data_IF_985821800628
#
_entry.id   IF_985821800628
#
_cell.length_a   1.000
_cell.length_b   1.000
_cell.length_c   1.000
_cell.angle_alpha   90.00
_cell.angle_beta   90.00
_cell.angle_gamma   90.00
#
_symmetry.space_group_name_H-M   'P 1'
#
loop_
_entity.id
_entity.type
_entity.pdbx_description
1 polymer ?
#
# COMPACT_ATOMS: atom_id res chain seq x y z
N UNK A 1 -20.91 -59.89 -22.65
CA UNK A 1 -19.78 -58.46 -22.98
C UNK A 1 -19.53 -57.50 -22.15
N UNK A 2 -18.67 -56.97 -21.26
CA UNK A 2 -18.38 -56.67 -20.47
C UNK A 2 -17.93 -54.71 -20.59
N UNK A 3 -19.03 -54.19 -20.49
CA UNK A 3 -18.78 -52.36 -20.99
C UNK A 3 -18.18 -51.89 -19.42
N UNK A 4 -17.09 -51.50 -19.01
CA UNK A 4 -16.57 -50.38 -18.25
C UNK A 4 -16.63 -49.34 -18.54
N UNK A 5 -17.22 -48.03 -17.84
CA UNK A 5 -17.59 -47.24 -17.90
C UNK A 5 -16.43 -46.41 -16.93
N UNK A 6 -15.51 -46.13 -17.69
CA UNK A 6 -14.51 -45.21 -16.89
C UNK A 6 -15.05 -43.89 -16.31
N UNK A 7 -15.71 -43.58 -14.95
CA UNK A 7 -16.26 -42.57 -14.60
C UNK A 7 -15.03 -41.53 -13.88
N UNK A 8 -14.27 -40.60 -15.16
CA UNK A 8 -13.14 -40.09 -14.86
C UNK A 8 -13.69 -38.60 -14.09
N UNK A 9 -13.57 -38.71 -12.66
CA UNK A 9 -13.86 -37.34 -11.85
C UNK A 9 -12.88 -36.26 -12.35
N UNK A 10 -12.66 -35.27 -12.96
CA UNK A 10 -12.03 -34.49 -13.04
C UNK A 10 -11.99 -33.67 -12.14
N UNK A 11 -11.41 -33.29 -10.83
CA UNK A 11 -11.61 -32.60 -9.86
C UNK A 11 -10.80 -31.06 -10.02
N UNK A 12 -11.37 -30.13 -11.02
CA UNK A 12 -10.46 -28.92 -11.20
C UNK A 12 -10.70 -28.24 -9.81
N UNK A 13 -9.14 -28.24 -9.10
CA UNK A 13 -9.62 -27.06 -7.71
C UNK A 13 -8.88 -26.04 -8.41
N UNK A 14 -9.32 -25.03 -8.93
CA UNK A 14 -9.61 -23.23 -8.91
C UNK A 14 -8.79 -22.94 -7.64
N UNK A 15 -8.17 -23.13 -7.64
CA UNK A 15 -6.78 -22.25 -6.46
C UNK A 15 -7.27 -20.51 -6.92
N UNK A 16 -8.70 -20.09 -6.28
CA UNK A 16 -8.49 -18.55 -6.29
C UNK A 16 -8.11 -17.86 -5.62
N UNK A 17 -6.52 -17.59 -5.53
CA UNK A 17 -5.88 -16.45 -5.47
C UNK A 17 -6.32 -15.76 -5.54
N UNK A 18 -7.23 -15.00 -4.60
CA UNK A 18 -8.05 -13.52 -4.35
C UNK A 18 -6.97 -12.95 -3.88
N UNK A 19 -6.81 -11.94 -5.26
CA UNK A 19 -5.56 -10.95 -5.03
C UNK A 19 -6.54 -10.03 -4.03
N UNK A 20 -5.28 -10.04 -2.70
CA UNK A 20 -5.76 -9.34 -1.06
C UNK A 20 -5.58 -7.82 -1.26
N UNK A 21 -6.53 -7.27 -2.30
CA UNK A 21 -6.46 -5.67 -2.87
C UNK A 21 -6.74 -5.05 -1.28
N UNK A 22 -6.24 -3.78 -1.10
CA UNK A 22 -7.56 -3.45 -0.16
C UNK A 22 -9.24 -2.99 -0.48
N UNK A 23 -9.49 -2.94 0.34
CA UNK A 23 -11.06 -2.83 0.54
C UNK A 23 -11.22 -1.80 -0.16
N UNK A 24 -12.52 -1.54 -0.99
CA UNK A 24 -12.87 -0.26 -2.15
C UNK A 24 -13.48 0.68 -1.57
N UNK A 25 -13.45 0.65 0.10
CA UNK A 25 -13.08 2.24 0.44
C UNK A 25 -11.72 3.12 0.04
N UNK A 26 -10.54 2.19 -0.57
CA UNK A 26 -9.36 2.97 -0.37
C UNK A 26 -8.79 2.94 -1.99
N UNK A 27 -8.80 4.23 -2.20
CA UNK A 27 -8.06 4.52 -3.58
C UNK A 27 -6.62 3.86 -3.58
N UNK A 28 -5.78 3.63 -4.35
CA UNK A 28 -4.46 3.13 -4.72
C UNK A 28 -3.59 4.52 -4.32
N UNK A 29 -2.71 4.40 -3.38
CA UNK A 29 -1.90 5.67 -3.29
C UNK A 29 -0.40 5.28 -3.88
N UNK A 30 0.04 6.37 -4.52
CA UNK A 30 1.35 6.14 -4.92
C UNK A 30 2.42 6.29 -4.09
N UNK A 31 3.25 5.17 -4.46
CA UNK A 31 4.73 4.99 -3.51
C UNK A 31 5.72 5.32 -4.63
N UNK A 32 6.87 5.44 -4.46
CA UNK A 32 7.73 6.29 -4.61
C UNK A 32 9.14 6.04 -3.79
N UNK A 33 10.14 6.09 -4.22
CA UNK A 33 12.01 6.46 -3.28
C UNK A 33 12.06 7.81 -3.72
N UNK A 34 12.18 8.79 -2.51
CA UNK A 34 12.92 9.94 -2.44
C UNK A 34 14.15 10.06 -1.22
N UNK A 35 15.57 10.68 -1.40
CA UNK A 35 16.50 10.20 -0.58
C UNK A 35 16.30 9.00 -0.49
N UNK A 36 15.96 7.53 -1.06
CA UNK A 36 17.03 6.28 -0.16
C UNK A 36 15.63 6.08 0.33
N UNK A 37 14.53 6.66 0.66
CA UNK A 37 13.30 6.34 1.59
C UNK A 37 11.43 6.16 0.67
N UNK A 38 11.30 5.55 1.13
CA UNK A 38 9.69 5.75 0.43
C UNK A 38 9.12 7.62 0.98
N UNK A 39 8.06 7.52 -0.14
CA UNK A 39 7.67 8.87 0.16
C UNK A 39 6.15 8.30 -0.68
N UNK A 40 4.81 8.92 -0.12
CA UNK A 40 3.99 9.15 -0.65
C UNK A 40 3.03 9.85 -1.08
N UNK A 41 2.99 10.10 -2.36
CA UNK A 41 1.81 10.69 -3.57
C UNK A 41 0.31 10.33 -3.70
N UNK A 42 -0.36 11.59 -3.57
CA UNK A 42 -1.45 11.66 -4.32
C UNK A 42 -1.56 11.13 -5.68
N UNK A 43 -2.28 10.03 -6.53
CA UNK A 43 -2.53 10.09 -7.87
C UNK A 43 -2.90 11.71 -8.57
N UNK A 44 -2.40 11.59 -9.85
CA UNK A 44 -3.00 13.04 -10.59
C UNK A 44 -4.20 12.84 -11.39
N UNK A 45 -4.94 11.87 -11.32
CA UNK A 45 -5.82 11.23 -11.46
C UNK A 45 -6.92 10.93 -10.19
N UNK A 46 -6.44 11.38 -9.41
CA UNK A 46 -7.74 11.15 -8.23
C UNK A 46 -9.04 11.75 -7.90
N UNK A 47 -9.05 12.89 -8.82
CA UNK A 47 -10.28 13.64 -8.79
C UNK A 47 -10.27 14.92 -7.71
N UNK A 48 -9.77 15.03 -7.27
CA UNK A 48 -9.54 15.91 -5.88
C UNK A 48 -8.55 17.54 -6.50
N UNK A 49 -9.43 18.64 -6.04
CA UNK A 49 -8.57 19.73 -6.32
C UNK A 49 -7.69 19.93 -5.60
N UNK A 50 -6.54 19.98 -5.54
CA UNK A 50 -5.30 20.82 -4.88
C UNK A 50 -5.94 22.14 -4.92
N UNK A 51 -5.30 22.37 -3.84
CA UNK A 51 -3.84 21.29 -2.74
C UNK A 51 -5.16 20.64 -1.57
N UNK A 52 -4.74 19.34 -1.07
CA UNK A 52 -5.77 18.72 -0.34
C UNK A 52 -4.42 18.56 0.99
N UNK A 53 -5.11 18.65 2.16
CA UNK A 53 -4.89 18.24 3.45
C UNK A 53 -4.69 16.74 3.66
N UNK A 54 -3.45 16.65 3.88
CA UNK A 54 -2.67 15.01 4.04
C UNK A 54 -2.52 14.77 5.25
N UNK A 55 -3.22 14.01 6.01
CA UNK A 55 -2.66 13.65 7.24
C UNK A 55 -1.80 12.54 7.29
N UNK A 56 -0.96 12.20 8.79
CA UNK A 56 0.10 11.09 8.35
C UNK A 56 -0.22 9.56 8.17
N UNK A 57 0.17 9.13 7.41
CA UNK A 57 -0.07 7.82 7.26
C UNK A 57 0.12 6.73 8.46
N UNK A 58 -0.41 5.85 8.39
CA UNK A 58 -0.75 4.77 9.19
C UNK A 58 0.31 3.91 8.39
N UNK A 59 1.24 3.56 8.95
CA UNK A 59 1.90 2.31 8.20
C UNK A 59 2.77 1.36 9.06
N UNK A 60 2.35 -0.02 8.67
CA UNK A 60 2.64 -1.61 8.94
C UNK A 60 3.65 -1.99 8.23
N UNK A 61 4.45 -3.02 9.43
CA UNK A 61 5.45 -3.38 8.24
C UNK A 61 5.17 -5.38 8.68
N UNK A 62 5.29 -5.95 7.83
CA UNK A 62 4.69 -7.33 7.94
C UNK A 62 6.05 -8.12 9.11
N UNK A 63 5.93 -8.71 10.17
CA UNK A 63 6.52 -9.22 10.97
C UNK A 63 5.98 -10.86 11.41
N UNK A 64 6.53 -11.98 10.15
CA UNK A 64 5.86 -12.64 10.01
C UNK A 64 4.37 -12.89 9.30
N UNK A 65 3.98 -13.63 10.11
CA UNK A 65 2.41 -13.72 9.34
C UNK A 65 1.90 -12.40 9.87
N UNK A 66 1.73 -11.74 10.74
CA UNK A 66 1.65 -10.14 11.14
C UNK A 66 1.62 -8.98 10.57
N UNK A 67 0.80 -8.14 10.35
CA UNK A 67 1.16 -6.73 10.12
C UNK A 67 1.26 -5.82 11.60
N UNK A 68 2.44 -4.93 11.89
CA UNK A 68 2.59 -4.53 12.91
C UNK A 68 3.21 -2.79 12.78
N UNK A 69 2.03 -2.33 13.20
CA UNK A 69 2.29 -0.54 13.28
C UNK A 69 3.70 0.03 13.69
N UNK A 70 4.43 0.70 13.05
CA UNK A 70 5.99 1.23 12.75
C UNK A 70 5.80 3.18 12.71
N UNK A 71 4.50 3.01 12.31
CA UNK A 71 4.57 4.51 12.47
C UNK A 71 4.17 5.20 13.68
N UNK A 72 4.52 6.55 14.29
CA UNK A 72 4.61 7.34 15.39
C UNK A 72 2.86 7.29 15.51
N UNK A 73 2.31 7.26 16.71
CA UNK A 73 0.95 7.29 17.28
C UNK A 73 0.32 8.71 16.67
N UNK A 74 -0.99 8.57 16.18
CA UNK A 74 -1.82 9.39 15.21
C UNK A 74 -2.08 10.67 16.67
N UNK A 75 -1.71 10.41 17.83
CA UNK A 75 -2.03 12.00 18.30
C UNK A 75 -0.77 13.27 18.28
N UNK A 76 0.65 12.97 17.57
CA UNK A 76 1.71 13.49 16.99
C UNK A 76 1.24 13.88 15.76
N UNK A 77 1.03 13.50 14.77
CA UNK A 77 0.50 13.23 13.48
C UNK A 77 0.65 14.62 12.56
N UNK A 78 1.50 15.14 11.92
CA UNK A 78 1.50 16.16 11.37
C UNK A 78 0.34 16.33 10.19
N UNK A 79 -0.46 17.60 10.07
CA UNK A 79 -0.83 17.82 8.76
C UNK A 79 -0.32 18.97 7.78
N UNK A 80 -0.14 18.01 6.41
CA UNK A 80 0.53 18.98 5.91
C UNK A 80 -0.51 19.13 4.38
N UNK A 81 -0.02 20.13 3.75
CA UNK A 81 -0.97 20.29 2.50
C UNK A 81 -0.16 20.19 1.47
N UNK A 82 -0.61 19.43 0.43
CA UNK A 82 -0.15 18.79 -0.66
C UNK A 82 -1.13 19.33 -1.89
N UNK A 83 0.14 19.36 -3.12
CA UNK A 83 -0.48 19.16 -4.18
C UNK A 83 -0.44 17.89 -4.55
N UNK A 84 -1.84 17.42 -5.73
CA UNK A 84 -1.77 15.70 -6.13
C UNK A 84 -0.05 15.67 -7.10
N UNK A 85 0.35 14.39 -7.11
CA UNK A 85 1.26 13.71 -7.25
C UNK A 85 2.54 14.63 -6.61
N UNK A 86 2.44 15.12 -5.37
CA UNK A 86 3.34 15.89 -4.50
C UNK A 86 4.19 14.37 -3.86
N UNK A 87 5.45 14.24 -3.48
CA UNK A 87 5.73 13.13 -2.85
C UNK A 87 6.57 13.46 -1.80
N UNK A 88 5.24 12.78 -0.48
CA UNK A 88 5.91 13.06 0.71
C UNK A 88 6.51 12.05 1.41
N UNK A 89 7.93 12.28 1.84
CA UNK A 89 8.57 11.69 3.18
C UNK A 89 7.81 11.98 4.73
N UNK A 90 7.47 10.72 5.10
CA UNK A 90 6.69 11.34 6.69
C UNK A 90 8.26 10.86 7.42
N UNK A 91 8.49 11.08 8.37
CA UNK A 91 9.43 11.57 9.33
C UNK A 91 9.37 10.26 10.61
N UNK A 92 10.48 9.61 11.17
CA UNK A 92 10.39 8.86 12.14
C UNK A 92 10.02 7.25 12.18
N UNK A 93 10.49 7.02 10.89
CA UNK A 93 9.98 5.40 10.02
C UNK A 93 11.42 4.99 9.84
N UNK A 94 12.16 4.03 10.61
CA UNK A 94 13.13 3.71 10.21
C UNK A 94 12.87 2.12 9.36
N UNK A 95 13.31 3.08 8.02
CA UNK A 95 12.96 1.62 7.23
C UNK A 95 13.72 0.63 6.74
N UNK A 96 13.53 -0.73 6.46
CA UNK A 96 14.20 -1.88 6.38
C UNK A 96 13.65 -2.31 4.94
N UNK A 97 14.39 -3.69 4.58
CA UNK A 97 13.50 -4.61 3.89
C UNK A 97 12.55 -5.27 4.67
N UNK A 98 11.41 -5.56 3.57
CA UNK A 98 10.05 -6.26 3.74
C UNK A 98 8.95 -5.75 3.24
N UNK A 99 7.96 -6.45 3.86
CA UNK A 99 6.87 -5.80 3.16
C UNK A 99 5.79 -4.73 3.86
N UNK A 100 5.16 -4.00 3.28
CA UNK A 100 4.55 -2.77 3.79
C UNK A 100 3.45 -2.44 3.64
N UNK A 101 2.28 -2.36 4.54
CA UNK A 101 0.77 -2.14 4.26
C UNK A 101 0.87 -0.62 4.87
N UNK A 102 0.34 0.42 4.09
CA UNK A 102 -0.25 1.60 4.13
C UNK A 102 -1.27 2.20 3.86
N UNK A 103 -1.82 3.35 5.14
CA UNK A 103 -3.55 3.74 5.01
C UNK A 103 -3.28 5.15 4.94
N UNK A 104 -3.51 6.20 4.07
CA UNK A 104 -3.49 7.24 4.47
C UNK A 104 -5.47 8.16 4.22
N UNK A 105 -5.39 8.86 4.93
CA UNK A 105 -6.45 9.76 4.82
C UNK A 105 -6.31 10.84 4.30
N UNK A 106 -7.05 11.68 3.38
CA UNK A 106 -6.50 13.15 2.77
C UNK A 106 -7.83 13.36 3.01
N UNK A 107 -8.15 15.08 3.13
CA UNK A 107 -8.87 15.52 3.43
C UNK A 107 -9.40 17.11 1.93
N UNK A 108 -10.31 17.16 1.44
CA UNK A 108 -10.33 17.68 0.16
C UNK A 108 -11.59 18.83 0.26
N UNK A 109 -11.89 19.80 0.68
CA UNK A 109 -13.27 20.68 0.78
C UNK A 109 -14.24 20.04 1.92
N UNK A 110 -14.68 19.05 1.24
CA UNK A 110 -16.16 18.28 1.90
C UNK A 110 -15.63 16.77 1.70
N UNK A 111 -14.70 16.17 1.01
CA UNK A 111 -14.35 14.99 1.13
C UNK A 111 -13.78 14.75 2.28
N UNK A 112 -13.79 13.36 2.36
CA UNK A 112 -12.64 12.64 3.10
C UNK A 112 -12.35 11.31 2.02
N UNK A 113 -11.07 11.32 1.74
CA UNK A 113 -10.54 10.03 0.51
C UNK A 113 -9.45 9.38 1.35
N UNK A 114 -9.93 7.70 1.31
CA UNK A 114 -8.58 7.04 1.92
C UNK A 114 -7.93 6.13 0.72
N UNK A 115 -6.53 6.69 1.16
CA UNK A 115 -5.98 6.22 -0.13
C UNK A 115 -5.06 4.47 0.74
N UNK A 116 -4.12 3.70 0.07
CA UNK A 116 -3.82 2.55 0.60
C UNK A 116 -2.71 2.15 -0.92
N UNK A 117 -1.87 1.87 0.18
CA UNK A 117 -0.72 1.00 -0.86
C UNK A 117 0.09 -0.33 -0.44
N UNK A 118 -0.11 -1.02 -0.81
CA UNK A 118 1.26 -2.67 -0.60
C UNK A 118 2.37 -2.25 -1.53
N UNK A 119 3.18 -2.73 -0.97
CA UNK A 119 4.43 -2.45 -1.61
C UNK A 119 5.45 -3.16 -1.01
N UNK A 120 6.68 -4.13 -1.30
CA UNK A 120 8.18 -4.49 -0.47
C UNK A 120 9.31 -3.82 -0.90
N UNK A 121 10.08 -3.61 0.28
CA UNK A 121 11.31 -2.85 0.24
C UNK A 121 11.96 -3.53 0.08
N UNK A 122 12.97 -3.86 -1.35
CA UNK A 122 14.50 -4.14 -1.18
C UNK A 122 15.79 -3.54 -0.70
N UNK A 123 16.49 -4.28 -0.54
CA UNK A 123 17.76 -2.93 -0.26
C UNK A 123 18.62 -4.06 -1.29
N UNK A 124 19.51 -3.67 -2.42
CA UNK A 124 20.33 -3.83 -2.93
C UNK A 124 21.71 -4.05 -2.80
N UNK A 125 23.08 -4.53 -3.45
CA UNK A 125 24.25 -4.41 -2.43
C UNK A 125 24.82 -3.32 -2.55
N UNK A 126 24.36 -2.28 -3.14
CA UNK A 126 24.80 -0.72 -2.51
C UNK A 126 24.28 0.02 -1.58
N UNK A 127 22.92 -0.75 -0.80
CA UNK A 127 22.43 -0.34 0.43
C UNK A 127 21.54 0.76 -0.04
N UNK A 128 21.03 0.84 -1.71
CA UNK A 128 19.83 1.29 -2.46
C UNK A 128 18.83 0.39 -2.28
N UNK A 129 17.45 1.17 -1.83
CA UNK A 129 15.87 0.62 -1.84
C UNK A 129 15.15 0.70 -3.23
N UNK A 130 14.54 -0.72 -3.36
CA UNK A 130 13.88 -0.90 -4.44
C UNK A 130 12.45 -0.83 -4.60
N UNK A 131 11.64 -0.66 -4.74
CA UNK A 131 9.91 -1.05 -4.62
C UNK A 131 9.77 -1.38 -5.69
N UNK A 132 9.01 -2.65 -5.70
CA UNK A 132 7.84 -3.37 -6.01
C UNK A 132 6.45 -3.03 -5.30
N UNK A 133 5.42 -2.86 -6.18
CA UNK A 133 4.11 -3.21 -5.84
C UNK A 133 3.41 -3.97 -5.99
N UNK A 134 2.94 -4.19 -4.82
CA UNK A 134 1.62 -5.87 -5.12
C UNK A 134 0.00 -5.44 -5.53
N UNK A 135 -0.04 -4.61 -5.66
CA UNK A 135 -1.52 -4.20 -6.04
C UNK A 135 -1.44 -3.36 -7.75
#
# INVERSE_FOLDING_TARGET
MIMQKLFGVFAVTLMVSACLSHPEQYQSLSVMLKNNEPCFAIPAHSGLEAPVTSHSPTIMKRVGNKWKTISPPSTYSPVVTLNTQQCKQWRGIAWQTGEYDVAQTVSAKNDFVRYAARFTLEENASGQFTISQTE
#
